data_IF_647564146028
#
_entry.id   IF_647564146028
#
_cell.length_a   1.000
_cell.length_b   1.000
_cell.length_c   1.000
_cell.angle_alpha   90.00
_cell.angle_beta   90.00
_cell.angle_gamma   90.00
#
_symmetry.space_group_name_H-M   'P 1'
#
loop_
_entity.id
_entity.type
_entity.pdbx_description
1 polymer ?
#
# COMPACT_ATOMS: atom_id res chain seq x y z
N UNK A 1 -11.13 -18.77 -16.51
CA UNK A 1 -10.71 -19.23 -15.74
C UNK A 1 -11.43 -20.47 -15.16
N UNK A 2 -11.82 -20.95 -16.28
CA UNK A 2 -12.90 -22.52 -16.23
C UNK A 2 -11.57 -23.98 -16.23
N UNK A 3 -10.36 -23.49 -17.14
CA UNK A 3 -9.27 -24.69 -17.78
C UNK A 3 -8.29 -25.10 -16.74
N UNK A 4 -8.33 -24.32 -15.60
CA UNK A 4 -7.73 -24.95 -14.09
C UNK A 4 -8.22 -26.12 -13.44
N UNK A 5 -9.47 -26.80 -14.08
CA UNK A 5 -10.27 -27.39 -13.20
C UNK A 5 -9.75 -29.02 -13.45
N UNK A 6 -9.00 -29.17 -14.57
CA UNK A 6 -8.37 -30.96 -14.51
C UNK A 6 -6.82 -30.32 -13.97
N UNK A 7 -7.27 -30.54 -12.36
CA UNK A 7 -6.08 -30.59 -11.34
C UNK A 7 -5.49 -31.58 -11.44
N UNK A 8 -4.57 -32.72 -12.63
CA UNK A 8 -4.14 -33.86 -12.12
C UNK A 8 -3.18 -33.94 -10.35
N UNK A 9 -3.27 -33.15 -9.58
CA UNK A 9 -2.35 -33.05 -8.41
C UNK A 9 -3.79 -32.99 -7.44
N UNK A 10 -5.22 -33.01 -7.94
CA UNK A 10 -6.17 -32.55 -6.90
C UNK A 10 -5.98 -33.66 -5.83
N UNK A 11 -6.35 -34.74 -6.15
CA UNK A 11 -6.95 -36.12 -5.28
C UNK A 11 -5.41 -36.17 -4.45
N UNK A 12 -4.16 -36.07 -4.69
CA UNK A 12 -2.91 -36.02 -4.83
C UNK A 12 -2.66 -35.33 -2.81
N UNK A 13 -3.06 -34.35 -3.04
CA UNK A 13 -3.11 -32.95 -2.02
C UNK A 13 -4.61 -33.03 -1.32
N UNK A 14 -5.58 -33.62 -1.75
CA UNK A 14 -6.74 -34.25 -0.87
C UNK A 14 -6.20 -35.10 0.19
N UNK A 15 -5.70 -36.14 -0.16
CA UNK A 15 -4.94 -37.54 0.41
C UNK A 15 -3.99 -36.72 1.71
N UNK A 16 -3.12 -36.03 1.64
CA UNK A 16 -2.60 -35.11 2.48
C UNK A 16 -3.14 -34.10 3.54
N UNK A 17 -4.38 -34.04 3.27
CA UNK A 17 -5.25 -32.82 4.12
C UNK A 17 -5.63 -33.29 5.52
N UNK A 18 -5.59 -34.74 5.67
CA UNK A 18 -6.02 -34.78 6.68
C UNK A 18 -4.44 -35.41 7.56
N UNK A 19 -3.31 -35.09 7.52
CA UNK A 19 -2.35 -35.12 7.91
C UNK A 19 -1.34 -34.01 8.88
N UNK A 20 -0.81 -34.42 10.05
CA UNK A 20 -0.55 -33.37 10.98
C UNK A 20 0.26 -32.29 10.67
N UNK A 21 0.91 -32.96 9.27
CA UNK A 21 2.11 -32.31 9.07
C UNK A 21 1.76 -31.34 7.48
N UNK A 22 0.48 -31.52 6.96
CA UNK A 22 0.00 -31.33 5.90
C UNK A 22 1.27 -30.00 4.88
N UNK A 23 1.03 -28.78 6.08
CA UNK A 23 1.99 -27.91 5.05
C UNK A 23 3.38 -28.46 4.94
N UNK A 24 4.21 -29.14 6.12
CA UNK A 24 5.41 -28.93 5.61
C UNK A 24 5.98 -30.37 4.36
N UNK A 25 5.03 -31.17 4.54
CA UNK A 25 4.82 -33.03 4.00
C UNK A 25 4.19 -31.98 1.93
N UNK A 26 3.94 -30.84 2.07
CA UNK A 26 3.53 -30.23 0.68
C UNK A 26 4.54 -29.54 -0.05
N UNK A 27 5.05 -28.95 1.07
CA UNK A 27 6.29 -27.73 0.42
C UNK A 27 7.45 -29.11 0.33
N UNK A 28 7.95 -29.33 0.99
CA UNK A 28 8.77 -30.60 0.40
C UNK A 28 8.17 -31.31 -0.56
N UNK A 29 6.88 -31.68 -1.14
CA UNK A 29 6.78 -32.25 -2.50
C UNK A 29 6.72 -31.27 -3.75
N UNK A 30 6.65 -30.12 -3.29
CA UNK A 30 5.55 -28.91 -4.15
C UNK A 30 6.43 -27.82 -4.57
N UNK A 31 6.70 -27.78 -3.81
CA UNK A 31 7.94 -26.18 -3.40
C UNK A 31 8.48 -25.79 -4.83
N UNK A 32 9.56 -27.34 -5.29
CA UNK A 32 10.22 -27.45 -6.47
C UNK A 32 10.00 -28.40 -6.97
N UNK A 33 9.10 -28.65 -7.17
CA UNK A 33 8.39 -29.78 -8.75
C UNK A 33 8.49 -29.51 -9.59
N UNK A 34 8.68 -30.71 -10.15
CA UNK A 34 9.91 -30.29 -12.03
C UNK A 34 8.48 -30.04 -12.66
N UNK A 35 7.39 -30.69 -12.30
CA UNK A 35 5.46 -30.40 -13.13
C UNK A 35 5.20 -28.89 -12.65
N UNK A 36 5.56 -27.60 -13.63
CA UNK A 36 4.68 -26.67 -13.23
C UNK A 36 2.75 -26.49 -12.44
N UNK A 37 2.75 -27.50 -13.17
CA UNK A 37 1.19 -27.75 -12.55
C UNK A 37 0.97 -28.01 -10.92
N UNK A 38 2.11 -29.22 -10.80
CA UNK A 38 2.02 -28.95 -9.32
C UNK A 38 2.13 -28.49 -8.25
N UNK A 39 2.83 -27.26 -8.75
CA UNK A 39 3.90 -26.17 -8.26
C UNK A 39 2.66 -25.23 -7.99
N UNK A 40 1.94 -25.02 -9.41
CA UNK A 40 0.67 -24.09 -9.37
C UNK A 40 -0.61 -24.25 -8.40
N UNK A 41 -0.98 -25.62 -8.64
CA UNK A 41 -1.60 -26.56 -7.69
C UNK A 41 -1.52 -26.09 -6.09
N UNK A 42 0.01 -26.26 -5.72
CA UNK A 42 0.34 -25.85 -4.12
C UNK A 42 0.18 -24.60 -3.78
N UNK A 43 0.60 -23.53 -5.13
CA UNK A 43 0.54 -22.51 -4.69
C UNK A 43 -0.74 -21.61 -4.30
N UNK A 44 -2.00 -22.46 -4.84
CA UNK A 44 -3.41 -22.18 -4.53
C UNK A 44 -3.58 -22.86 -3.40
N UNK A 45 -3.67 -24.02 -2.83
CA UNK A 45 -3.82 -24.65 -1.79
C UNK A 45 -3.31 -24.65 -0.28
N UNK A 46 -2.06 -23.86 -0.51
CA UNK A 46 -1.19 -24.15 0.73
C UNK A 46 -1.60 -23.18 1.46
N UNK A 47 -2.10 -23.70 2.95
CA UNK A 47 -2.44 -23.19 4.11
C UNK A 47 -2.24 -21.57 4.59
N UNK A 48 -0.97 -21.48 4.73
CA UNK A 48 -0.85 -20.20 5.22
C UNK A 48 -0.39 -19.28 3.94
N UNK A 49 -0.86 -19.67 3.10
CA UNK A 49 -0.66 -18.75 1.21
C UNK A 49 0.55 -19.17 0.48
N UNK A 50 0.78 -19.03 -0.51
CA UNK A 50 1.72 -19.38 -1.14
C UNK A 50 3.29 -18.86 -0.43
N UNK A 51 3.77 -20.04 -0.93
CA UNK A 51 5.63 -19.59 -0.33
C UNK A 51 6.10 -18.46 -1.25
N UNK A 52 6.87 -17.98 -0.22
CA UNK A 52 7.82 -17.45 -1.36
C UNK A 52 8.52 -17.34 -2.36
N UNK A 53 9.20 -18.43 -2.85
CA UNK A 53 9.83 -19.23 -3.71
C UNK A 53 9.00 -19.29 -5.20
N UNK A 54 7.59 -19.19 -4.75
CA UNK A 54 6.46 -19.54 -5.85
C UNK A 54 6.02 -18.32 -6.23
N UNK A 55 6.25 -17.26 -5.68
CA UNK A 55 6.12 -15.88 -6.79
C UNK A 55 7.13 -15.81 -6.97
N UNK A 56 8.51 -16.68 -6.47
CA UNK A 56 9.83 -16.72 -7.51
C UNK A 56 10.18 -17.10 -8.63
N UNK A 57 8.58 -17.64 -9.15
CA UNK A 57 8.90 -19.62 -10.27
C UNK A 57 9.41 -18.66 -11.15
N UNK A 58 10.01 -19.91 -11.79
CA UNK A 58 10.31 -19.64 -13.28
C UNK A 58 9.03 -19.16 -14.62
N UNK A 59 8.08 -20.04 -13.96
CA UNK A 59 6.60 -20.09 -14.56
C UNK A 59 6.21 -18.91 -14.02
N UNK A 60 5.73 -17.85 -15.15
CA UNK A 60 5.08 -17.05 -14.62
C UNK A 60 3.43 -17.05 -13.93
N UNK A 61 2.58 -18.45 -14.88
CA UNK A 61 1.86 -18.84 -13.71
C UNK A 61 1.07 -19.04 -12.20
N UNK A 62 2.82 -20.02 -12.44
CA UNK A 62 2.93 -19.96 -11.06
C UNK A 62 3.01 -18.76 -9.93
N UNK A 63 3.78 -18.19 -10.58
CA UNK A 63 4.28 -16.83 -9.80
C UNK A 63 2.85 -15.47 -9.75
N UNK A 64 2.00 -15.64 -10.74
CA UNK A 64 0.66 -15.02 -10.61
C UNK A 64 0.11 -15.85 -9.73
N UNK A 65 -0.24 -17.15 -9.39
CA UNK A 65 -0.69 -17.57 -8.43
C UNK A 65 -0.32 -17.10 -7.71
N UNK A 66 1.02 -17.62 -7.08
CA UNK A 66 1.54 -17.47 -5.63
C UNK A 66 1.26 -16.31 -5.32
N UNK A 67 1.67 -15.07 -6.11
CA UNK A 67 1.38 -13.35 -5.54
C UNK A 67 -0.39 -13.17 -5.50
N UNK A 68 -0.77 -14.29 -5.73
CA UNK A 68 -2.57 -13.73 -5.72
C UNK A 68 -2.85 -14.17 -4.08
N UNK A 69 -2.58 -15.52 -3.88
CA UNK A 69 -2.92 -16.04 -2.49
C UNK A 69 -1.64 -16.13 -1.47
N UNK A 70 -0.30 -15.33 -1.91
CA UNK A 70 0.58 -15.17 -0.86
C UNK A 70 -0.06 -14.12 0.21
N UNK A 71 0.46 -14.27 1.51
CA UNK A 71 0.23 -13.12 2.97
C UNK A 71 1.22 -12.25 2.80
N UNK A 72 2.62 -12.51 2.22
CA UNK A 72 3.78 -10.99 2.17
C UNK A 72 2.71 -9.78 1.90
N UNK A 73 3.89 -8.78 2.63
CA UNK A 73 3.53 -7.74 2.09
C UNK A 73 3.35 -7.26 0.67
N UNK A 74 3.14 -6.11 0.63
CA UNK A 74 3.24 -5.42 -0.76
C UNK A 74 4.14 -5.67 -2.02
N UNK A 75 5.71 -4.46 -0.63
CA UNK A 75 7.13 -4.42 -1.36
C UNK A 75 7.29 -6.25 -1.79
N UNK A 76 7.70 -7.19 -0.52
CA UNK A 76 8.26 -8.10 -0.92
C UNK A 76 7.58 -9.20 -2.08
N UNK A 77 6.36 -9.12 -2.00
CA UNK A 77 5.70 -9.91 -3.32
C UNK A 77 5.82 -9.35 -4.71
N UNK A 78 5.93 -7.74 -4.69
CA UNK A 78 6.69 -7.27 -6.35
C UNK A 78 8.01 -7.67 -6.42
N UNK A 79 9.01 -7.39 -5.28
CA UNK A 79 10.40 -8.01 -5.40
C UNK A 79 10.48 -9.10 -6.12
N UNK A 80 9.67 -9.79 -5.99
CA UNK A 80 9.84 -11.49 -6.61
C UNK A 80 8.94 -11.75 -7.51
N UNK A 81 8.32 -10.62 -7.76
CA UNK A 81 6.81 -11.08 -9.32
C UNK A 81 8.39 -11.46 -10.01
N UNK A 82 7.71 -12.90 -10.87
CA UNK A 82 8.36 -12.88 -12.21
C UNK A 82 8.10 -11.55 -13.35
N UNK A 83 9.09 -11.13 -13.74
CA UNK A 83 9.71 -9.87 -14.35
C UNK A 83 8.57 -9.88 -16.20
N UNK A 84 7.98 -11.06 -16.39
CA UNK A 84 7.34 -11.03 -17.34
C UNK A 84 5.85 -10.61 -17.13
N UNK A 85 5.72 -10.86 -15.34
CA UNK A 85 4.18 -10.42 -15.50
C UNK A 85 3.95 -9.15 -15.22
N UNK A 86 5.38 -8.46 -15.18
CA UNK A 86 5.40 -6.76 -14.71
C UNK A 86 5.23 -6.14 -16.42
N UNK A 87 5.77 -7.05 -17.21
CA UNK A 87 6.07 -6.48 -18.74
C UNK A 87 5.16 -6.48 -19.70
N UNK A 88 4.16 -7.91 -19.64
CA UNK A 88 3.15 -8.06 -20.78
C UNK A 88 1.55 -7.92 -19.77
N UNK A 89 1.00 -6.96 -20.30
CA UNK A 89 0.18 -6.42 -20.09
C UNK A 89 -1.35 -7.57 -20.10
N UNK A 90 -1.07 -8.60 -20.48
CA UNK A 90 -1.80 -9.96 -20.29
C UNK A 90 -1.85 -10.50 -19.06
N UNK A 91 -0.53 -10.76 -18.60
CA UNK A 91 -0.33 -11.25 -17.46
C UNK A 91 -0.36 -10.66 -16.18
N UNK A 92 -0.14 -8.94 -16.78
CA UNK A 92 -0.77 -8.23 -15.28
C UNK A 92 -1.85 -8.15 -15.30
N UNK A 93 -2.98 -8.20 -16.28
CA UNK A 93 -4.46 -8.57 -15.91
C UNK A 93 -4.71 -9.70 -14.91
N UNK A 94 -4.36 -10.60 -14.88
CA UNK A 94 -4.07 -11.78 -13.99
C UNK A 94 -4.01 -11.29 -12.44
N UNK A 95 -3.22 -10.49 -12.21
CA UNK A 95 -3.39 -10.08 -10.72
C UNK A 95 -3.70 -8.82 -10.19
N UNK A 96 -4.61 -8.02 -11.58
CA UNK A 96 -5.30 -7.20 -11.07
C UNK A 96 -5.91 -6.36 -9.90
N UNK A 97 -6.57 -7.76 -9.24
CA UNK A 97 -7.60 -7.83 -8.16
C UNK A 97 -6.80 -7.42 -7.09
N UNK A 98 -5.75 -8.36 -6.81
CA UNK A 98 -4.56 -8.40 -6.11
C UNK A 98 -4.07 -7.55 -5.76
N UNK A 99 -3.00 -6.55 -6.70
CA UNK A 99 -2.80 -5.62 -6.96
C UNK A 99 -3.51 -4.05 -6.43
N UNK A 100 -4.76 -4.15 -6.86
CA UNK A 100 -5.67 -3.04 -6.22
C UNK A 100 -5.64 -3.08 -4.88
N UNK A 101 -6.32 -4.10 -4.28
CA UNK A 101 -6.25 -4.71 -2.69
C UNK A 101 -4.78 -4.16 -2.24
N UNK A 102 -3.67 -4.34 -2.49
CA UNK A 102 -2.36 -4.42 -1.64
C UNK A 102 -2.14 -2.55 -1.92
N UNK A 103 -2.78 -2.11 -3.16
CA UNK A 103 -2.76 -0.62 -3.02
C UNK A 103 -3.27 0.24 -2.44
N UNK A 104 -4.49 -0.08 -2.65
CA UNK A 104 -5.47 -0.04 -1.41
C UNK A 104 -5.21 0.33 0.33
N UNK A 105 -4.86 -1.09 0.17
CA UNK A 105 -4.24 -1.01 1.72
C UNK A 105 -2.98 0.20 1.96
N UNK A 106 -1.91 0.35 1.19
CA UNK A 106 -0.93 1.15 0.90
C UNK A 106 -1.13 2.62 0.89
N UNK A 107 -1.89 2.99 0.19
CA UNK A 107 -2.59 4.55 0.10
C UNK A 107 -3.32 4.51 0.90
N UNK A 108 -3.59 3.87 1.87
CA UNK A 108 -4.71 4.17 3.55
C UNK A 108 -3.86 4.35 5.25
N UNK A 109 -2.42 3.65 4.59
CA UNK A 109 -1.87 3.19 6.30
C UNK A 109 -0.59 3.24 5.79
N UNK A 110 0.19 3.19 4.38
CA UNK A 110 1.94 3.31 4.26
C UNK A 110 2.24 3.60 3.21
N UNK A 111 2.35 4.95 3.13
CA UNK A 111 3.01 5.81 1.78
C UNK A 111 4.48 5.31 1.87
N UNK A 112 5.27 4.83 2.29
CA UNK A 112 6.99 4.58 2.70
C UNK A 112 7.21 3.17 2.00
N UNK A 113 6.00 2.21 2.66
CA UNK A 113 6.15 0.90 1.29
C UNK A 113 5.52 1.11 -0.26
N UNK A 114 4.66 1.88 0.04
CA UNK A 114 3.94 2.10 -1.60
C UNK A 114 4.96 2.94 -2.71
N UNK A 115 6.19 3.68 -1.88
CA UNK A 115 6.76 4.77 -2.40
C UNK A 115 7.41 3.10 -2.84
N UNK A 116 8.13 2.99 -2.06
CA UNK A 116 8.89 1.02 -2.16
C UNK A 116 8.65 0.63 -3.57
N UNK A 117 7.31 -0.06 -3.23
CA UNK A 117 6.98 -0.79 -4.47
C UNK A 117 7.01 0.03 -5.74
N UNK A 118 6.35 1.59 -5.71
CA UNK A 118 6.29 2.51 -7.58
C UNK A 118 7.75 2.46 -7.64
N UNK A 119 8.57 2.51 -6.94
CA UNK A 119 10.12 2.72 -7.67
C UNK A 119 10.38 1.35 -8.20
N UNK A 120 10.24 -0.24 -7.57
CA UNK A 120 10.26 -0.94 -8.38
C UNK A 120 9.82 -1.22 -9.51
N UNK A 121 8.06 -1.18 -9.12
CA UNK A 121 7.48 -1.50 -10.59
C UNK A 121 6.28 -0.04 -11.26
N UNK A 122 6.94 1.09 -11.62
CA UNK A 122 6.37 2.53 -11.47
C UNK A 122 5.24 2.26 -12.63
N UNK A 123 4.84 1.06 -13.43
CA UNK A 123 3.63 0.91 -14.05
C UNK A 123 2.60 1.01 -13.90
N UNK A 124 2.57 0.44 -12.58
CA UNK A 124 1.75 0.46 -11.42
C UNK A 124 0.68 1.74 -10.70
N UNK A 125 2.13 2.68 -11.23
CA UNK A 125 1.07 3.86 -10.36
C UNK A 125 -0.61 4.71 -11.10
N UNK A 126 -0.44 4.67 -12.03
CA UNK A 126 -1.71 4.67 -12.37
C UNK A 126 -2.79 4.05 -11.41
N UNK A 127 -2.12 2.74 -11.10
CA UNK A 127 -3.48 1.84 -10.33
C UNK A 127 -3.16 2.52 -8.84
N UNK A 128 -2.00 2.45 -8.25
CA UNK A 128 -2.28 3.29 -7.08
C UNK A 128 -3.13 4.57 -6.60
N UNK A 129 -2.68 5.32 -8.03
CA UNK A 129 -3.76 6.42 -7.93
C UNK A 129 -5.38 6.30 -8.40
N UNK A 130 -5.66 5.62 -8.76
CA UNK A 130 -6.77 5.04 -8.81
C UNK A 130 -7.24 4.53 -7.57
N UNK A 131 -6.92 3.83 -6.74
CA UNK A 131 -7.22 3.25 -5.02
C UNK A 131 -6.70 4.93 -4.06
N UNK A 132 -6.14 5.40 -4.36
CA UNK A 132 -6.45 6.71 -3.84
C UNK A 132 -7.67 7.76 -3.94
N UNK A 133 -8.17 7.78 -5.19
CA UNK A 133 -9.30 8.54 -5.56
C UNK A 133 -10.26 8.06 -5.24
N UNK A 134 -10.39 6.26 -5.91
CA UNK A 134 -11.71 5.58 -5.66
C UNK A 134 -11.30 4.87 -4.62
N UNK A 135 -10.77 4.43 -3.75
CA UNK A 135 -10.35 3.44 -3.14
C UNK A 135 -11.22 3.30 -1.50
N UNK A 136 -11.96 2.77 -1.04
CA UNK A 136 -12.78 2.90 0.33
C UNK A 136 -11.48 3.19 1.13
N UNK A 137 -11.55 4.01 2.38
CA UNK A 137 -10.96 4.15 3.48
C UNK A 137 -10.99 3.08 4.74
N UNK A 138 -10.39 2.42 5.17
CA UNK A 138 -10.30 1.17 5.46
C UNK A 138 -10.03 0.86 7.16
N UNK A 139 -8.52 2.00 7.08
CA UNK A 139 -8.07 2.45 8.76
C UNK A 139 -7.93 3.66 9.06
N UNK A 140 -7.75 4.15 9.92
CA UNK A 140 -7.66 5.58 10.37
C UNK A 140 -5.75 6.08 10.78
N UNK A 141 -4.70 5.51 9.85
CA UNK A 141 -3.98 5.75 9.99
C UNK A 141 -3.14 7.10 9.53
N UNK A 142 -2.69 8.38 10.08
CA UNK A 142 -2.04 9.37 9.49
C UNK A 142 -0.97 9.13 8.45
N UNK A 143 -1.07 9.62 7.39
CA UNK A 143 -0.05 9.73 6.15
C UNK A 143 1.01 10.14 6.71
N UNK A 144 2.65 9.74 6.92
CA UNK A 144 3.36 10.80 6.78
C UNK A 144 3.68 11.77 5.53
N UNK A 145 3.80 13.07 6.01
CA UNK A 145 3.42 14.13 5.15
C UNK A 145 5.11 13.91 4.21
N UNK A 146 6.17 13.39 4.66
CA UNK A 146 7.26 13.71 4.18
C UNK A 146 7.17 12.40 2.89
N UNK A 147 6.88 10.74 3.19
CA UNK A 147 6.43 9.90 2.36
C UNK A 147 5.14 10.66 0.92
N UNK A 148 3.97 10.93 1.83
CA UNK A 148 3.22 11.62 0.85
C UNK A 148 3.25 12.60 0.11
N UNK A 149 4.78 13.49 0.34
CA UNK A 149 5.17 14.42 -0.48
C UNK A 149 6.08 13.95 -1.90
N UNK A 150 6.68 12.65 -0.92
CA UNK A 150 7.39 11.64 -2.03
C UNK A 150 6.55 11.05 -3.07
N UNK A 151 5.51 10.48 -2.59
CA UNK A 151 4.12 9.91 -3.47
C UNK A 151 3.78 10.86 -4.32
N UNK A 152 3.70 12.08 -4.08
CA UNK A 152 2.92 13.37 -4.67
C UNK A 152 4.06 13.70 -6.20
N UNK A 153 4.91 14.15 -5.40
CA UNK A 153 6.38 14.22 -6.93
C UNK A 153 6.28 12.84 -7.95
N UNK A 154 6.53 11.86 -7.59
CA UNK A 154 5.96 10.81 -8.21
C UNK A 154 5.07 10.26 -9.16
N UNK A 155 3.79 10.64 -8.19
CA UNK A 155 2.57 11.53 -9.03
C UNK A 155 2.11 12.51 -9.71
N UNK A 156 3.02 13.45 -10.39
CA UNK A 156 3.07 15.01 -10.64
C UNK A 156 1.80 14.64 -11.76
N UNK A 157 2.38 13.90 -12.32
CA UNK A 157 1.40 13.70 -13.78
C UNK A 157 -0.36 13.52 -13.78
N UNK A 158 -0.17 12.83 -12.45
CA UNK A 158 -1.69 12.52 -12.43
C UNK A 158 -2.53 12.65 -11.23
N UNK A 159 -1.96 14.10 -11.12
CA UNK A 159 -2.58 14.47 -9.79
C UNK A 159 -3.40 15.52 -9.97
N UNK A 160 -5.31 15.60 -9.73
CA UNK A 160 -5.98 16.17 -9.91
C UNK A 160 -6.59 16.63 -8.63
N UNK A 161 -7.72 17.71 -8.92
CA UNK A 161 -8.36 18.39 -7.74
C UNK A 161 -8.97 16.99 -6.57
N UNK A 162 -9.41 16.24 -7.41
CA UNK A 162 -9.71 14.30 -6.66
C UNK A 162 -8.90 13.88 -6.50
N UNK A 163 -7.51 13.96 -6.25
CA UNK A 163 -6.37 13.16 -5.64
C UNK A 163 -5.60 14.18 -4.62
N UNK A 164 -6.00 15.45 -5.22
CA UNK A 164 -5.31 16.17 -3.77
C UNK A 164 -6.93 16.38 -2.42
N UNK A 165 -7.73 16.27 -2.81
CA UNK A 165 -9.22 15.87 -1.70
C UNK A 165 -8.75 14.72 -1.00
N UNK A 166 -8.50 13.08 -2.04
CA UNK A 166 -8.22 12.26 -1.40
C UNK A 166 -6.73 11.99 -0.29
N UNK A 167 -5.90 12.76 -1.14
CA UNK A 167 -5.19 13.35 0.09
C UNK A 167 -4.67 14.04 0.80
N UNK A 168 -5.91 14.69 1.09
CA UNK A 168 -6.01 15.40 2.31
C UNK A 168 -6.71 14.82 3.09
N UNK A 169 -7.73 14.02 2.84
CA UNK A 169 -8.16 12.95 4.01
C UNK A 169 -7.52 11.70 4.51
N UNK A 170 -6.28 11.60 4.00
CA UNK A 170 -5.07 10.92 4.65
C UNK A 170 -4.21 11.89 5.92
N UNK A 171 -4.51 12.77 5.64
CA UNK A 171 -3.72 13.16 6.97
C UNK A 171 -4.61 13.57 7.80
N UNK A 172 -3.71 14.24 9.26
CA UNK A 172 -3.91 14.36 10.68
C UNK A 172 -5.30 14.96 10.31
N UNK A 173 -6.37 14.57 11.21
CA UNK A 173 -7.81 14.73 11.43
C UNK A 173 -7.22 16.27 12.44
N UNK A 174 -7.32 17.62 12.14
CA UNK A 174 -6.75 18.64 13.17
C UNK A 174 -8.08 18.93 13.98
N UNK A 175 -9.28 19.17 13.65
CA UNK A 175 -10.49 19.41 13.93
C UNK A 175 -10.69 18.56 15.83
N UNK A 176 -10.27 17.38 15.72
CA UNK A 176 -10.57 16.23 16.41
C UNK A 176 -8.80 16.40 17.65
N UNK A 177 -7.96 17.25 16.91
CA UNK A 177 -6.98 16.86 17.72
C UNK A 177 -6.92 17.47 19.11
N UNK A 178 -5.96 17.49 19.97
CA UNK A 178 -5.51 18.11 21.40
C UNK A 178 -4.70 19.31 20.92
N UNK A 179 -4.27 19.98 21.76
CA UNK A 179 -3.35 21.57 21.76
C UNK A 179 -2.07 20.57 21.63
N UNK A 180 -1.74 19.18 22.61
CA UNK A 180 -0.08 19.16 22.49
C UNK A 180 -0.12 17.84 21.52
N UNK A 181 -1.32 17.22 20.18
CA UNK A 181 -1.01 16.16 19.64
C UNK A 181 -0.76 17.53 18.50
N UNK A 182 -1.27 18.56 18.32
CA UNK A 182 -1.52 19.77 17.21
C UNK A 182 0.04 19.96 17.09
N UNK A 183 0.39 20.30 18.31
CA UNK A 183 1.68 21.60 18.62
C UNK A 183 2.70 20.14 17.96
N UNK A 184 2.62 18.87 18.61
CA UNK A 184 3.79 18.02 17.93
C UNK A 184 3.88 18.01 16.68
N UNK A 185 2.27 17.44 16.03
CA UNK A 185 2.09 17.75 14.29
C UNK A 185 2.77 18.90 13.92
N UNK A 186 2.52 20.37 14.10
CA UNK A 186 2.91 21.20 13.44
C UNK A 186 4.62 21.18 14.08
N UNK A 187 4.99 21.11 14.71
CA UNK A 187 6.77 20.66 15.04
C UNK A 187 7.15 19.96 13.83
N UNK A 188 6.82 18.77 13.61
CA UNK A 188 7.30 17.97 12.68
C UNK A 188 7.14 18.05 11.26
N UNK A 189 6.09 19.04 10.98
CA UNK A 189 5.63 19.75 9.66
C UNK A 189 6.75 21.12 9.38
N UNK A 190 7.00 21.87 10.65
CA UNK A 190 8.44 22.68 10.52
C UNK A 190 9.46 22.42 10.77
N UNK A 191 9.72 21.20 10.81
CA UNK A 191 11.44 20.66 10.94
C UNK A 191 11.11 19.82 9.96
N UNK A 192 10.66 18.96 9.07
CA UNK A 192 10.53 18.39 8.00
C UNK A 192 10.34 19.36 6.49
N UNK A 193 9.97 20.84 6.60
CA UNK A 193 9.32 21.45 5.92
C UNK A 193 9.92 21.55 4.56
N UNK A 194 11.19 21.46 4.12
CA UNK A 194 11.59 21.26 2.78
C UNK A 194 11.52 20.35 1.98
N UNK A 195 11.02 19.16 2.77
CA UNK A 195 10.64 17.83 1.96
C UNK A 195 9.39 17.61 2.18
N UNK A 196 8.38 18.35 2.56
CA UNK A 196 6.96 18.25 2.72
C UNK A 196 6.48 19.12 1.51
N UNK A 197 5.41 18.78 0.59
CA UNK A 197 4.83 19.69 -0.36
C UNK A 197 4.01 20.64 -0.22
N UNK A 198 4.11 22.06 -0.71
CA UNK A 198 4.14 22.72 -0.76
C UNK A 198 2.04 23.24 0.00
N UNK A 199 1.30 22.24 -0.72
CA UNK A 199 0.29 22.71 -0.77
C UNK A 199 -0.55 21.20 0.48
N UNK A 200 0.40 20.57 0.76
CA UNK A 200 -0.36 19.98 2.52
C UNK A 200 0.31 21.17 3.49
N UNK A 201 1.35 21.47 3.33
CA UNK A 201 1.48 22.64 3.90
C UNK A 201 0.23 23.73 4.33
N UNK A 202 0.26 24.47 2.78
CA UNK A 202 -0.98 25.44 2.98
C UNK A 202 -2.34 24.58 3.82
N UNK A 203 -2.54 23.77 3.37
CA UNK A 203 -3.51 22.65 3.68
C UNK A 203 -3.81 22.88 5.46
N UNK A 204 -2.59 22.19 5.69
CA UNK A 204 -2.40 22.58 7.44
C UNK A 204 -2.58 23.54 8.07
N UNK A 205 -1.95 24.67 7.39
CA UNK A 205 -1.83 26.06 7.88
C UNK A 205 -3.76 26.84 7.76
N UNK A 206 -3.90 26.35 6.87
CA UNK A 206 -5.70 27.16 6.70
C UNK A 206 -6.44 26.30 8.05
N UNK A 207 -6.29 24.92 7.85
CA UNK A 207 -7.19 24.23 8.59
C UNK A 207 -6.63 23.99 10.18
N UNK A 208 -5.44 24.50 10.67
CA UNK A 208 -5.25 24.89 11.74
C UNK A 208 -5.44 26.68 12.47
N UNK A 209 -5.71 27.21 11.36
CA UNK A 209 -5.87 28.64 11.61
C UNK A 209 -7.69 28.39 12.11
N UNK A 210 -8.40 27.67 11.78
CA UNK A 210 -9.67 27.69 11.46
C UNK A 210 -9.84 26.88 12.71
N UNK A 211 -9.35 25.74 13.11
CA UNK A 211 -9.27 25.14 14.44
C UNK A 211 -9.16 25.75 15.63
N UNK A 212 -8.15 26.87 15.30
CA UNK A 212 -7.69 28.05 16.44
C UNK A 212 -8.75 29.32 17.37
N UNK A 213 -9.31 29.35 15.88
CA UNK A 213 -10.81 30.45 15.61
C UNK A 213 -11.90 29.85 16.34
N UNK A 214 -12.08 28.35 16.54
CA UNK A 214 -13.10 27.47 16.68
C UNK A 214 -12.99 27.61 18.38
N UNK A 215 -11.63 27.04 18.27
CA UNK A 215 -11.20 26.70 20.51
C UNK A 215 -11.42 27.45 21.32
N UNK A 216 -11.79 27.26 22.55
CA UNK A 216 -11.70 27.59 23.63
C UNK A 216 -10.41 28.31 24.53
N UNK A 217 -9.42 27.74 23.45
CA UNK A 217 -7.76 28.30 24.42
C UNK A 217 -7.71 29.45 24.88
N UNK A 218 -6.74 29.67 25.72
CA UNK A 218 -6.49 31.36 26.21
C UNK A 218 -5.74 31.72 25.37
N UNK A 219 -5.74 32.98 25.42
CA UNK A 219 -5.21 34.07 24.41
C UNK A 219 -3.79 33.82 24.13
N UNK A 220 -3.20 33.41 25.34
CA UNK A 220 -1.59 33.01 24.99
C UNK A 220 -1.04 31.80 24.26
N UNK A 221 -2.58 30.80 24.24
CA UNK A 221 -2.07 29.41 23.86
C UNK A 221 -2.68 29.80 22.27
N UNK A 222 -3.58 30.36 21.87
CA UNK A 222 -3.87 30.83 20.43
C UNK A 222 -2.51 31.35 20.14
N UNK A 223 -2.29 32.18 20.39
CA UNK A 223 -0.84 33.03 19.87
C UNK A 223 0.24 31.92 19.96
N UNK A 224 0.40 30.88 20.97
CA UNK A 224 1.69 30.12 20.36
C UNK A 224 1.44 29.20 19.19
N UNK A 225 0.19 28.55 19.13
CA UNK A 225 0.05 28.23 17.66
C UNK A 225 -0.33 28.73 16.19
N UNK A 226 -0.76 30.11 16.45
CA UNK A 226 -0.71 30.93 15.45
C UNK A 226 0.83 31.02 14.92
N UNK A 227 1.82 31.39 15.97
CA UNK A 227 3.18 31.45 15.59
C UNK A 227 3.55 30.24 14.83
N UNK A 228 3.30 29.05 15.27
CA UNK A 228 3.74 27.32 14.64
C UNK A 228 3.11 27.35 12.72
N UNK A 229 2.05 28.00 13.62
CA UNK A 229 1.06 28.04 12.09
C UNK A 229 2.12 28.86 10.85
N UNK A 230 1.75 29.72 11.46
CA UNK A 230 2.89 30.91 10.21
C UNK A 230 4.20 30.49 9.61
N UNK A 231 4.78 29.65 10.65
CA UNK A 231 5.86 29.04 10.80
C UNK A 231 5.82 27.75 9.37
N UNK A 232 4.86 26.99 9.39
CA UNK A 232 5.13 26.22 7.79
C UNK A 232 5.10 27.02 6.50
N UNK A 233 4.48 28.43 5.97
CA UNK A 233 4.33 29.23 4.70
C UNK A 233 5.35 30.03 5.00
N UNK A 234 6.46 30.26 5.94
CA UNK A 234 7.22 31.71 5.78
C UNK A 234 8.62 30.91 5.58
N UNK A 235 9.22 31.25 4.59
CA UNK A 235 10.47 31.01 3.98
C UNK A 235 11.74 30.78 5.29
#
# INVERSE_FOLDING_TARGET
>A
MEELSNLTYKEEVDALKDAPDFEALGDARYIHHSDMEARLYWAFCRPSGSHPDQISDAEPLVSIMAFNHSRLGALERFERLHPDVIRNEELRVKIKNRTRMLFRALVDSDFSELNAVLERVPIFLPVAMDQLKNGRKWNDIEANLVEASRFIRTAEALLDEVAWEALFLKLKVIEESSVDDLKAYLQYAIEYKREIDARLLTYIHDETLTWIAQSSLHLLQKKAMEKLTQALITR
#
